data_IF_361456769003
#
_entry.id   IF_361456769003
#
_cell.length_a   1.000
_cell.length_b   1.000
_cell.length_c   1.000
_cell.angle_alpha   90.00
_cell.angle_beta   90.00
_cell.angle_gamma   90.00
#
_symmetry.space_group_name_H-M   'P 1'
#
loop_
_entity.id
_entity.type
_entity.pdbx_description
1 polymer ?
#
# COMPACT_ATOMS: atom_id res chain seq x y z
N UNK A 1 -7.84 20.32 -16.15
CA UNK A 1 -6.96 20.73 -17.50
C UNK A 1 -7.89 19.53 -18.33
N UNK A 2 -8.37 19.54 -19.62
CA UNK A 2 -9.20 18.79 -20.39
C UNK A 2 -8.92 18.13 -21.11
N UNK A 3 -8.90 16.44 -20.66
CA UNK A 3 -8.71 15.31 -21.44
C UNK A 3 -9.19 15.02 -22.71
N UNK A 4 -8.82 16.02 -23.58
CA UNK A 4 -9.01 15.30 -25.42
C UNK A 4 -9.56 13.77 -25.72
N UNK A 5 -10.76 13.30 -25.92
CA UNK A 5 -10.36 11.83 -26.46
C UNK A 5 -9.75 11.60 -27.76
N UNK A 6 -8.53 10.61 -26.88
CA UNK A 6 -7.45 10.41 -28.26
C UNK A 6 -8.31 9.39 -29.31
N UNK A 7 -8.57 10.43 -30.48
CA UNK A 7 -8.67 9.55 -31.62
C UNK A 7 -7.56 9.48 -32.63
N UNK A 8 -7.32 7.95 -32.73
CA UNK A 8 -6.15 6.92 -33.87
C UNK A 8 -5.05 6.93 -32.90
N UNK A 9 -4.43 6.45 -32.03
CA UNK A 9 -3.11 5.78 -32.21
C UNK A 9 -3.51 4.15 -32.16
N UNK A 10 -2.71 3.07 -32.83
CA UNK A 10 -2.64 2.12 -33.05
C UNK A 10 -3.39 1.18 -31.61
N UNK A 11 -4.00 0.40 -32.02
CA UNK A 11 -4.28 -0.53 -30.91
C UNK A 11 -3.65 -0.73 -29.77
N UNK A 12 -2.99 -0.44 -28.84
CA UNK A 12 -1.99 -1.19 -27.60
C UNK A 12 -3.42 -1.32 -26.92
N UNK A 13 -3.23 -2.14 -25.57
CA UNK A 13 -4.10 -2.61 -24.61
C UNK A 13 -4.43 -1.86 -23.68
N UNK A 14 -5.26 -0.83 -23.77
CA UNK A 14 -5.76 0.07 -23.08
C UNK A 14 -6.57 -0.59 -21.48
N UNK A 15 -6.13 -0.44 -20.52
CA UNK A 15 -7.01 -0.45 -19.37
C UNK A 15 -7.67 0.59 -18.84
N UNK A 16 -8.79 0.60 -18.76
CA UNK A 16 -9.81 1.91 -18.32
C UNK A 16 -10.06 1.56 -16.85
N UNK A 17 -9.58 2.61 -16.14
CA UNK A 17 -10.31 2.68 -14.78
C UNK A 17 -10.37 3.91 -14.42
N UNK A 18 -12.28 3.61 -13.76
CA UNK A 18 -13.00 4.88 -13.34
C UNK A 18 -13.33 4.83 -12.10
N UNK A 19 -12.61 5.79 -11.29
CA UNK A 19 -12.57 6.03 -9.72
C UNK A 19 -14.33 6.83 -9.12
N UNK A 20 -14.82 6.25 -8.58
CA UNK A 20 -16.03 7.09 -8.25
C UNK A 20 -15.97 7.44 -7.21
N UNK A 21 -15.41 8.68 -6.65
CA UNK A 21 -15.31 9.21 -5.32
C UNK A 21 -16.38 10.01 -4.87
N UNK A 22 -16.68 10.07 -4.12
CA UNK A 22 -17.71 10.45 -2.76
C UNK A 22 -16.96 11.52 -1.92
N UNK A 23 -17.56 12.64 -1.96
CA UNK A 23 -17.41 13.88 -0.63
C UNK A 23 -16.72 13.22 0.35
N UNK A 24 -15.42 13.94 1.28
CA UNK A 24 -15.09 13.06 2.84
C UNK A 24 -14.48 12.01 2.23
N UNK A 25 -14.63 11.59 0.76
CA UNK A 25 -13.25 10.57 0.65
C UNK A 25 -11.97 10.42 1.58
N UNK A 26 -11.45 9.07 1.54
CA UNK A 26 -9.91 9.52 2.45
C UNK A 26 -8.77 9.35 0.92
N UNK A 27 -8.53 10.37 1.50
CA UNK A 27 -7.17 10.75 -0.12
C UNK A 27 -6.44 9.70 -0.12
N UNK A 28 -5.95 9.10 0.85
CA UNK A 28 -4.71 7.80 0.77
C UNK A 28 -5.35 6.47 -0.38
N UNK A 29 -6.44 6.44 -0.35
CA UNK A 29 -7.01 5.29 -1.13
C UNK A 29 -7.23 5.70 -2.54
N UNK A 30 -7.55 7.05 -2.93
CA UNK A 30 -6.70 7.57 -4.17
C UNK A 30 -5.47 7.64 -4.84
N UNK A 31 -4.61 8.28 -3.69
CA UNK A 31 -3.57 8.31 -4.06
C UNK A 31 -2.67 6.67 -4.25
N UNK A 32 -2.49 6.02 -3.92
CA UNK A 32 -2.42 4.50 -3.75
C UNK A 32 -2.84 3.99 -5.31
N UNK A 33 -4.06 4.12 -5.32
CA UNK A 33 -4.01 3.52 -6.95
C UNK A 33 -4.38 4.03 -7.71
N UNK A 34 -4.01 5.70 -8.20
CA UNK A 34 -3.10 6.39 -9.01
C UNK A 34 -1.65 6.26 -9.25
N UNK A 35 -1.44 6.34 -7.87
CA UNK A 35 0.39 6.09 -8.59
C UNK A 35 0.60 4.91 -8.92
N UNK A 36 -0.03 3.50 -8.41
CA UNK A 36 -0.09 2.54 -8.85
C UNK A 36 -0.24 1.92 -9.69
N UNK A 37 -0.87 2.64 -10.32
CA UNK A 37 -1.19 1.88 -11.66
C UNK A 37 -0.21 2.90 -12.68
N UNK A 38 -0.14 4.11 -12.33
CA UNK A 38 0.71 4.82 -13.47
C UNK A 38 2.25 4.55 -13.08
N UNK A 39 2.61 3.61 -11.94
CA UNK A 39 3.38 2.97 -12.31
C UNK A 39 3.99 1.96 -12.78
N UNK A 40 2.45 1.17 -12.86
CA UNK A 40 2.48 -0.36 -13.35
C UNK A 40 2.34 -0.41 -14.91
N UNK A 41 1.64 1.25 -15.58
CA UNK A 41 2.02 1.55 -17.18
C UNK A 41 3.46 1.81 -17.67
N UNK A 42 4.19 2.68 -17.19
CA UNK A 42 5.33 2.67 -16.95
C UNK A 42 6.38 1.38 -17.72
N UNK A 43 6.00 0.92 -16.48
CA UNK A 43 6.99 -1.07 -16.62
C UNK A 43 6.34 -2.03 -17.91
N UNK A 44 4.65 -1.91 -17.67
CA UNK A 44 4.68 -2.52 -18.69
C UNK A 44 4.76 -2.22 -20.00
N UNK A 45 5.45 -1.24 -20.95
CA UNK A 45 5.77 -0.70 -21.82
C UNK A 45 4.73 -0.38 -23.12
N UNK A 46 3.91 -1.79 -23.47
CA UNK A 46 2.77 -2.02 -23.74
C UNK A 46 1.39 -2.26 -23.46
N UNK A 47 0.97 -2.01 -22.06
CA UNK A 47 -0.16 -1.73 -21.73
C UNK A 47 -0.26 -0.17 -20.86
N UNK A 48 -1.30 0.33 -21.19
CA UNK A 48 -1.65 1.88 -20.49
C UNK A 48 -2.96 1.40 -20.02
N UNK A 49 -2.89 2.42 -18.96
CA UNK A 49 -4.00 2.50 -17.76
C UNK A 49 -4.44 4.08 -17.66
N UNK A 50 -5.57 3.88 -18.78
CA UNK A 50 -6.27 5.00 -18.42
C UNK A 50 -7.21 5.57 -17.41
N UNK A 51 -6.79 6.68 -16.81
CA UNK A 51 -7.47 6.69 -15.36
C UNK A 51 -8.36 8.13 -15.42
N UNK A 52 -9.82 7.91 -15.25
CA UNK A 52 -10.77 9.09 -14.94
C UNK A 52 -11.36 8.96 -13.42
N UNK A 53 -11.12 10.34 -12.80
CA UNK A 53 -11.95 10.65 -11.94
C UNK A 53 -13.53 10.89 -11.85
N UNK A 54 -14.19 10.20 -11.21
CA UNK A 54 -16.02 10.41 -11.43
C UNK A 54 -16.24 10.99 -9.61
N UNK A 55 -17.54 11.56 -10.22
CA UNK A 55 -18.84 11.50 -9.03
C UNK A 55 -20.03 12.04 -9.41
N UNK A 56 -20.67 11.97 -8.70
CA UNK A 56 -22.32 11.87 -8.65
C UNK A 56 -22.61 12.78 -10.20
N UNK A 57 -22.16 14.28 -10.16
CA UNK A 57 -22.33 15.07 -10.77
C UNK A 57 -21.03 16.02 -11.81
N UNK A 58 -19.96 15.45 -10.66
CA UNK A 58 -18.76 15.77 -11.29
C UNK A 58 -18.71 17.22 -10.72
N UNK A 59 -17.35 17.95 -11.30
CA UNK A 59 -16.58 19.41 -10.47
C UNK A 59 -16.05 18.69 -9.01
N UNK A 60 -15.31 19.83 -8.34
CA UNK A 60 -14.63 19.25 -7.11
C UNK A 60 -15.39 18.53 -6.13
N UNK A 61 -14.76 18.16 -5.39
CA UNK A 61 -15.03 17.04 -3.94
C UNK A 61 -14.04 17.42 -3.30
N UNK A 62 -14.54 16.83 -1.82
CA UNK A 62 -13.08 17.40 -0.53
C UNK A 62 -12.98 16.36 -0.09
N UNK A 63 -11.75 15.87 -0.05
CA UNK A 63 -11.41 14.97 0.82
C UNK A 63 -11.40 14.70 2.17
N UNK A 64 -11.52 14.10 2.69
CA UNK A 64 -11.38 14.11 4.56
C UNK A 64 -10.49 14.94 5.46
N UNK A 65 -8.94 15.07 4.35
CA UNK A 65 -7.88 15.90 5.21
C UNK A 65 -8.25 17.18 4.08
N UNK A 66 -9.33 17.56 3.84
CA UNK A 66 -9.70 18.88 3.39
C UNK A 66 -9.24 18.92 1.76
N UNK A 67 -8.26 18.12 0.78
CA UNK A 67 -7.80 18.55 -0.34
C UNK A 67 -8.98 18.31 -1.38
N UNK A 68 -8.89 19.24 -2.13
CA UNK A 68 -10.04 19.24 -2.86
C UNK A 68 -9.67 18.15 -4.20
N UNK A 69 -10.02 17.67 -4.93
CA UNK A 69 -9.75 17.07 -6.20
C UNK A 69 -11.43 16.89 -7.29
N UNK A 70 -10.51 17.61 -8.56
CA UNK A 70 -11.70 17.66 -9.70
C UNK A 70 -12.02 16.28 -10.37
N UNK A 71 -13.89 16.77 -11.02
CA UNK A 71 -14.16 14.82 -11.55
C UNK A 71 -14.69 15.63 -12.23
N UNK A 72 -15.43 14.34 -13.05
CA UNK A 72 -16.11 14.13 -14.25
C UNK A 72 -17.55 13.63 -13.52
N UNK A 73 -18.45 14.01 -14.04
CA UNK A 73 -19.90 14.01 -14.36
C UNK A 73 -19.74 12.20 -14.42
N UNK A 74 -20.36 11.10 -13.56
CA UNK A 74 -20.84 9.63 -14.06
C UNK A 74 -22.05 9.74 -15.13
N UNK A 75 -22.09 9.21 -16.60
CA UNK A 75 -22.84 8.89 -17.49
C UNK A 75 -22.64 10.26 -18.40
N UNK A 76 -21.79 11.28 -18.21
CA UNK A 76 -21.65 11.50 -19.73
C UNK A 76 -21.00 11.34 -20.73
N UNK A 77 -20.44 9.99 -20.81
CA UNK A 77 -19.69 9.66 -22.00
C UNK A 77 -19.74 8.16 -22.27
N UNK A 78 -20.72 7.61 -21.80
CA UNK A 78 -21.14 5.86 -22.47
C UNK A 78 -19.70 4.88 -22.54
N UNK A 79 -18.81 5.64 -21.23
CA UNK A 79 -17.53 4.96 -21.64
C UNK A 79 -17.78 3.92 -20.58
N UNK A 80 -17.97 2.37 -20.67
CA UNK A 80 -17.35 1.10 -19.86
C UNK A 80 -16.14 1.32 -19.34
N UNK A 81 -15.78 1.13 -18.08
CA UNK A 81 -14.72 1.04 -17.49
C UNK A 81 -14.46 -0.10 -17.06
N UNK A 82 -13.10 -0.75 -17.50
CA UNK A 82 -12.51 -2.16 -17.52
C UNK A 82 -12.86 -2.35 -16.15
N UNK A 83 -12.19 -1.67 -15.16
CA UNK A 83 -12.50 -1.13 -13.72
C UNK A 83 -13.22 -0.46 -13.37
N UNK A 84 -13.97 -0.35 -12.24
CA UNK A 84 -14.88 0.56 -11.42
C UNK A 84 -14.07 0.75 -9.90
N UNK A 85 -13.77 1.64 -9.41
CA UNK A 85 -12.97 1.84 -8.15
C UNK A 85 -14.38 3.07 -7.53
N UNK A 86 -14.87 2.48 -6.22
CA UNK A 86 -15.86 3.54 -5.20
C UNK A 86 -14.70 3.69 -4.02
N UNK A 87 -14.90 5.22 -4.07
CA UNK A 87 -14.01 5.58 -2.72
C UNK A 87 -14.87 6.31 -2.25
N UNK A 88 -15.20 5.71 -0.76
CA UNK A 88 -15.91 6.81 0.35
C UNK A 88 -17.36 6.30 0.57
N UNK A 89 -17.86 7.02 1.90
CA UNK A 89 -19.42 6.85 1.43
C UNK A 89 -20.36 7.12 2.79
N UNK A 90 -20.63 7.49 3.24
CA UNK A 90 -22.17 7.35 4.06
C UNK A 90 -23.17 8.53 4.28
N UNK A 91 -22.78 9.67 3.11
CA UNK A 91 -24.05 10.53 2.85
C UNK A 91 -24.02 10.70 1.39
N UNK A 92 -25.57 10.11 0.96
CA UNK A 92 -26.29 10.20 -0.43
C UNK A 92 -27.34 10.57 0.16
N UNK A 93 -28.00 11.48 -1.36
CA UNK A 93 -29.40 11.30 -1.73
C UNK A 93 -30.00 10.10 -2.06
N UNK A 94 -31.13 10.15 -2.16
CA UNK A 94 -31.98 9.25 -3.00
C UNK A 94 -31.82 8.77 -4.40
N UNK A 95 -31.53 10.38 -5.32
CA UNK A 95 -30.98 10.41 -6.32
C UNK A 95 -29.21 9.80 -6.63
N UNK A 96 -28.46 10.26 -5.52
CA UNK A 96 -27.15 10.03 -5.48
C UNK A 96 -27.54 8.10 -5.55
N UNK A 97 -28.03 7.31 -4.73
CA UNK A 97 -28.26 5.78 -4.49
C UNK A 97 -28.55 5.63 -5.25
N UNK A 98 -29.89 5.72 -6.10
CA UNK A 98 -30.48 5.63 -7.55
C UNK A 98 -29.05 5.56 -8.87
N UNK A 99 -28.63 7.08 -9.20
CA UNK A 99 -27.65 6.94 -10.00
C UNK A 99 -26.13 6.12 -9.82
N UNK A 100 -25.80 5.89 -8.58
CA UNK A 100 -24.77 5.02 -7.97
C UNK A 100 -25.25 3.26 -8.57
N UNK A 101 -26.64 3.28 -8.30
CA UNK A 101 -26.70 1.78 -8.62
C UNK A 101 -26.77 1.70 -9.73
N UNK A 102 -27.24 2.46 -10.58
CA UNK A 102 -27.60 2.38 -12.55
C UNK A 102 -25.98 1.88 -12.53
N UNK A 103 -25.35 3.15 -12.45
CA UNK A 103 -23.75 3.48 -13.04
C UNK A 103 -22.98 1.50 -12.68
N UNK A 104 -23.46 1.43 -11.31
CA UNK A 104 -22.60 -0.07 -10.77
C UNK A 104 -23.37 -1.16 -11.48
N UNK A 105 -24.52 -1.08 -11.86
CA UNK A 105 -24.92 -2.47 -12.51
C UNK A 105 -24.64 -2.60 -14.09
N UNK A 106 -24.89 -1.25 -14.11
CA UNK A 106 -24.03 -1.38 -16.16
C UNK A 106 -22.67 -1.98 -16.07
N UNK A 107 -21.67 -1.40 -15.33
CA UNK A 107 -20.31 -1.66 -15.49
C UNK A 107 -20.53 -3.58 -15.22
N UNK A 108 -21.09 -3.98 -13.91
CA UNK A 108 -21.08 -5.31 -14.04
C UNK A 108 -21.93 -6.20 -15.24
N UNK A 109 -22.62 -5.54 -15.86
CA UNK A 109 -23.50 -6.26 -17.34
C UNK A 109 -22.55 -6.37 -18.17
N UNK A 110 -21.27 -5.19 -18.52
CA UNK A 110 -20.56 -5.25 -19.77
C UNK A 110 -18.96 -5.84 -19.10
N UNK A 111 -19.19 -6.66 -18.27
CA UNK A 111 -18.38 -7.51 -17.49
C UNK A 111 -16.90 -6.87 -17.05
N UNK A 112 -17.29 -5.34 -16.47
CA UNK A 112 -16.45 -4.72 -15.98
C UNK A 112 -16.09 -5.22 -14.24
N UNK A 113 -14.39 -5.42 -13.38
CA UNK A 113 -14.88 -5.14 -12.36
C UNK A 113 -15.08 -4.02 -11.40
N UNK A 114 -15.91 -4.59 -10.51
CA UNK A 114 -16.23 -3.63 -9.53
C UNK A 114 -15.24 -4.06 -8.05
N UNK A 115 -15.07 -2.66 -7.39
CA UNK A 115 -14.34 -2.64 -6.64
C UNK A 115 -14.70 -1.72 -4.83
N UNK A 116 -14.90 -2.17 -4.21
CA UNK A 116 -14.96 -1.31 -3.18
C UNK A 116 -14.15 -1.17 -1.73
N UNK A 117 -13.92 -0.09 -1.39
CA UNK A 117 -12.63 0.34 -0.62
C UNK A 117 -13.32 1.11 0.54
N UNK A 118 -12.92 0.51 1.89
CA UNK A 118 -13.02 1.01 3.39
C UNK A 118 -14.62 0.91 3.22
N UNK A 119 -15.31 2.19 3.66
CA UNK A 119 -16.38 2.60 3.57
C UNK A 119 -17.34 2.56 2.40
N UNK A 120 -17.10 2.42 1.40
CA UNK A 120 -17.13 2.19 -0.13
C UNK A 120 -18.27 1.07 -0.42
N UNK A 121 -17.98 0.01 0.45
CA UNK A 121 -18.80 -1.32 0.90
C UNK A 121 -20.10 -1.05 1.18
N UNK A 122 -20.43 0.05 1.84
CA UNK A 122 -21.66 0.66 2.12
C UNK A 122 -22.63 1.10 1.15
N UNK A 123 -21.77 1.98 0.51
CA UNK A 123 -22.40 2.01 -1.32
C UNK A 123 -22.54 1.41 -1.97
N UNK A 124 -21.78 0.40 -2.12
CA UNK A 124 -21.99 -0.89 -3.21
C UNK A 124 -23.17 -1.86 -2.61
N UNK A 125 -22.81 -1.91 -0.96
CA UNK A 125 -24.41 -2.71 -0.71
C UNK A 125 -26.00 -2.13 -0.66
N UNK A 126 -25.90 -0.98 -1.05
CA UNK A 126 -27.18 -0.21 -0.96
C UNK A 126 -27.46 -0.37 -2.14
N UNK A 127 -26.85 -1.30 -3.45
CA UNK A 127 -26.92 -1.09 -4.79
C UNK A 127 -27.53 -2.46 -4.79
N UNK A 128 -27.62 -3.45 -3.67
CA UNK A 128 -28.11 -4.75 -3.67
C UNK A 128 -27.37 -5.47 -4.82
N UNK A 129 -26.10 -5.16 -5.36
CA UNK A 129 -25.29 -6.34 -5.81
C UNK A 129 -24.45 -7.21 -4.95
N UNK A 130 -24.34 -6.52 -3.75
CA UNK A 130 -23.87 -7.89 -2.60
C UNK A 130 -24.85 -8.93 -2.15
N UNK A 131 -25.88 -8.78 -2.06
CA UNK A 131 -26.92 -9.47 -1.86
C UNK A 131 -26.80 -11.23 -2.10
N UNK A 132 -26.61 -11.74 -0.81
CA UNK A 132 -25.93 -12.92 -0.98
C UNK A 132 -24.59 -13.63 -0.89
N UNK A 133 -23.87 -12.41 -1.16
CA UNK A 133 -22.47 -12.40 -1.56
C UNK A 133 -21.61 -11.90 -0.27
N UNK A 134 -20.03 -12.43 -0.03
CA UNK A 134 -19.04 -11.89 1.03
C UNK A 134 -18.30 -10.95 0.63
N UNK A 135 -18.23 -10.15 1.64
CA UNK A 135 -17.49 -8.91 1.71
C UNK A 135 -16.63 -9.18 1.80
N UNK A 136 -15.66 -8.11 2.23
CA UNK A 136 -14.64 -7.70 3.33
C UNK A 136 -14.57 -6.43 3.68
N UNK A 137 -15.04 -6.09 4.99
CA UNK A 137 -15.21 -5.35 6.02
C UNK A 137 -14.32 -4.71 6.98
N UNK A 138 -14.04 -3.66 7.07
CA UNK A 138 -13.16 -3.27 8.24
C UNK A 138 -13.76 -3.33 9.66
N UNK A 139 -12.86 -3.93 10.76
CA UNK A 139 -13.39 -4.40 12.12
C UNK A 139 -14.42 -3.26 12.65
N UNK A 140 -13.99 -1.97 12.65
CA UNK A 140 -15.02 -1.28 13.57
C UNK A 140 -16.39 -0.56 12.47
N UNK A 141 -16.37 -1.01 11.40
CA UNK A 141 -17.28 -0.77 10.15
C UNK A 141 -18.20 -2.53 10.46
N UNK A 142 -17.66 -3.31 10.96
CA UNK A 142 -18.48 -4.83 10.73
C UNK A 142 -20.05 -4.70 11.70
N UNK A 143 -19.68 -4.10 12.32
CA UNK A 143 -21.56 -4.62 13.38
C UNK A 143 -22.57 -3.32 12.99
N UNK A 144 -22.05 -2.09 12.47
CA UNK A 144 -23.04 -1.09 11.49
C UNK A 144 -23.30 -1.86 10.24
N UNK A 145 -22.04 -2.48 9.31
CA UNK A 145 -22.35 -2.95 8.23
C UNK A 145 -23.38 -4.26 8.55
N UNK A 146 -23.09 -5.62 9.04
CA UNK A 146 -24.30 -6.16 9.10
C UNK A 146 -25.51 -6.05 9.87
N UNK A 147 -25.41 -5.00 10.63
CA UNK A 147 -26.82 -4.30 11.05
C UNK A 147 -27.65 -4.08 9.79
N UNK A 148 -27.18 -2.74 9.17
CA UNK A 148 -27.78 -2.52 7.86
C UNK A 148 -27.95 -3.45 6.62
N UNK A 149 -27.08 -4.49 6.23
CA UNK A 149 -27.14 -5.18 5.17
C UNK A 149 -26.95 -7.18 6.03
N UNK A 150 -27.56 -7.73 6.12
CA UNK A 150 -28.27 -8.83 7.10
C UNK A 150 -27.90 -9.77 5.72
N UNK A 151 -28.25 -9.36 4.81
CA UNK A 151 -28.16 -10.18 3.08
C UNK A 151 -26.61 -10.67 2.56
N UNK A 152 -25.71 -9.75 3.56
CA UNK A 152 -24.32 -9.79 2.82
C UNK A 152 -23.61 -10.78 4.05
N UNK A 153 -22.47 -11.44 3.49
CA UNK A 153 -21.25 -12.01 4.87
C UNK A 153 -20.38 -11.30 4.54
N UNK A 154 -20.20 -10.80 6.10
CA UNK A 154 -19.15 -9.94 6.79
C UNK A 154 -17.80 -11.15 6.40
N UNK A 155 -16.83 -10.78 6.18
CA UNK A 155 -14.99 -11.76 6.18
C UNK A 155 -14.34 -10.76 6.80
N UNK A 156 -13.38 -11.62 8.16
CA UNK A 156 -12.26 -10.90 8.44
C UNK A 156 -11.30 -10.98 7.31
N UNK A 157 -11.09 -11.12 6.79
CA UNK A 157 -9.85 -10.99 5.65
C UNK A 157 -10.39 -9.64 5.21
N UNK A 158 -8.83 -9.11 4.58
CA UNK A 158 -8.43 -7.71 4.74
C UNK A 158 -9.17 -7.33 3.00
N UNK A 159 -9.39 -8.55 2.21
CA UNK A 159 -9.33 -8.07 0.92
C UNK A 159 -10.46 -9.32 0.52
N UNK A 160 -11.63 -9.01 -0.57
CA UNK A 160 -11.83 -10.51 -1.01
C UNK A 160 -12.91 -10.13 -2.46
N UNK A 161 -12.72 -11.45 -2.89
CA UNK A 161 -13.28 -11.25 -4.77
C UNK A 161 -14.55 -12.36 -4.61
N UNK A 162 -15.34 -11.78 -4.62
CA UNK A 162 -16.70 -12.38 -5.29
C UNK A 162 -16.56 -12.56 -6.75
N UNK A 163 -16.56 -13.17 -7.49
CA UNK A 163 -16.33 -12.95 -9.02
C UNK A 163 -15.76 -11.47 -9.45
N UNK A 164 -16.55 -10.74 -10.16
CA UNK A 164 -16.20 -9.76 -10.39
C UNK A 164 -16.36 -8.40 -9.70
N UNK A 165 -16.95 -8.91 -8.41
CA UNK A 165 -16.96 -7.75 -7.27
C UNK A 165 -16.10 -8.23 -6.08
N UNK A 166 -15.44 -7.00 -5.83
CA UNK A 166 -14.08 -7.00 -4.93
C UNK A 166 -14.25 -6.00 -4.19
N UNK A 167 -13.74 -6.42 -2.66
CA UNK A 167 -13.89 -5.63 -1.34
C UNK A 167 -13.29 -5.50 -1.19
N UNK A 168 -12.35 -4.50 -0.26
CA UNK A 168 -10.95 -4.21 0.39
C UNK A 168 -11.29 -2.90 2.10
N UNK A 169 -10.68 -4.11 2.73
CA UNK A 169 -10.92 -3.57 4.01
C UNK A 169 -10.24 -1.85 4.76
N UNK A 170 -9.27 -2.05 3.79
CA UNK A 170 -8.66 -0.54 4.10
C UNK A 170 -8.05 -0.37 2.75
N UNK A 171 -6.87 0.70 2.28
CA UNK A 171 -6.23 1.45 1.42
C UNK A 171 -4.79 0.39 0.94
N UNK A 172 -3.93 -0.42 1.98
CA UNK A 172 -3.32 -1.54 1.31
C UNK A 172 -3.77 -2.70 1.20
N UNK A 173 -5.37 -3.06 1.67
CA UNK A 173 -5.74 -3.77 0.91
C UNK A 173 -6.43 -3.78 0.12
N UNK A 174 -7.10 -2.28 -0.92
CA UNK A 174 -7.12 -2.23 -1.85
C UNK A 174 -5.55 -2.55 -2.77
N UNK A 175 -4.72 -1.87 -2.87
CA UNK A 175 -3.30 -1.94 -2.83
C UNK A 175 -2.85 -3.24 -3.27
N UNK A 176 -3.61 -4.27 -2.81
CA UNK A 176 -3.13 -5.80 -3.01
C UNK A 176 -3.68 -6.19 -4.11
N UNK A 177 -5.61 -5.93 -3.65
CA UNK A 177 -5.79 -6.52 -4.75
C UNK A 177 -5.95 -5.81 -6.31
N UNK A 178 -5.46 -4.09 -6.52
CA UNK A 178 -4.30 -3.99 -7.79
C UNK A 178 -3.53 -4.86 -8.14
N UNK A 179 -2.75 -5.03 -7.12
CA UNK A 179 -1.45 -5.72 -7.42
C UNK A 179 -1.80 -7.19 -8.18
N UNK A 180 -2.36 -7.63 -7.82
CA UNK A 180 -2.73 -9.01 -7.38
C UNK A 180 -4.06 -8.84 -9.05
N UNK A 181 -4.14 -7.99 -9.58
CA UNK A 181 -4.48 -7.74 -10.81
C UNK A 181 -3.68 -7.39 -12.24
N UNK A 182 -2.41 -6.22 -11.89
CA UNK A 182 -1.63 -5.81 -12.62
C UNK A 182 -0.66 -7.25 -12.56
N UNK A 183 -0.47 -8.20 -11.76
CA UNK A 183 0.48 -9.40 -11.88
C UNK A 183 -0.22 -10.70 -12.96
N UNK A 184 -1.63 -10.21 -13.28
CA UNK A 184 -1.84 -10.91 -14.91
C UNK A 184 -1.48 -10.44 -16.22
N UNK A 185 -0.76 -9.49 -16.02
CA UNK A 185 -0.13 -8.55 -16.93
C UNK A 185 1.00 -8.37 -16.79
N UNK A 186 1.73 -8.17 -16.05
CA UNK A 186 3.06 -7.81 -16.41
C UNK A 186 3.92 -9.43 -16.00
N UNK A 187 5.20 -10.06 -16.24
CA UNK A 187 5.94 -10.89 -16.07
C UNK A 187 6.33 -10.19 -14.23
N UNK A 188 6.76 -11.74 -13.85
CA UNK A 188 7.03 -11.36 -12.17
C UNK A 188 8.88 -10.74 -11.91
N UNK A 189 9.51 -10.74 -12.61
CA UNK A 189 10.32 -9.79 -12.62
C UNK A 189 9.97 -8.33 -12.63
N UNK A 190 8.85 -7.96 -13.42
CA UNK A 190 7.93 -6.58 -13.64
C UNK A 190 7.63 -6.22 -12.87
N UNK A 191 6.76 -7.26 -12.17
CA UNK A 191 5.88 -6.75 -10.82
C UNK A 191 6.71 -6.80 -9.72
N UNK A 192 7.88 -7.85 -9.28
CA UNK A 192 8.53 -7.65 -8.22
C UNK A 192 9.66 -5.99 -8.23
N UNK A 193 9.36 -5.46 -9.66
CA UNK A 193 10.46 -4.40 -9.71
C UNK A 193 9.03 -3.02 -9.33
N UNK A 194 8.21 -2.99 -9.59
CA UNK A 194 6.72 -2.43 -9.94
C UNK A 194 6.60 -2.02 -8.08
N UNK A 195 6.27 -3.63 -7.46
CA UNK A 195 6.32 -3.30 -5.97
C UNK A 195 7.68 -3.15 -5.01
N UNK A 196 8.64 -3.39 -5.62
CA UNK A 196 9.96 -2.29 -5.39
C UNK A 196 9.61 -0.71 -5.51
N UNK A 197 9.94 -0.45 -6.50
CA UNK A 197 9.27 1.40 -6.93
C UNK A 197 8.37 2.15 -5.86
N UNK A 198 7.28 1.19 -5.99
CA UNK A 198 5.92 1.86 -5.09
C UNK A 198 6.17 1.62 -3.78
N UNK A 199 6.87 0.38 -3.14
CA UNK A 199 7.02 0.43 -1.77
C UNK A 199 8.88 1.02 -1.22
N UNK A 200 9.36 1.32 -1.56
CA UNK A 200 10.89 2.03 -1.67
C UNK A 200 10.38 3.37 -0.95
N UNK A 201 9.39 3.73 -1.36
CA UNK A 201 9.15 5.15 -1.47
C UNK A 201 8.02 5.23 0.55
N UNK A 202 8.39 4.29 1.15
CA UNK A 202 8.08 4.03 2.67
C UNK A 202 9.15 4.29 3.38
N UNK A 203 8.54 5.89 4.36
CA UNK A 203 9.66 5.20 5.81
C UNK A 203 8.23 4.14 6.61
N UNK A 204 9.59 2.73 6.65
CA UNK A 204 8.74 2.01 7.54
C UNK A 204 7.66 2.55 8.86
N UNK A 205 6.60 3.08 8.69
CA UNK A 205 5.44 2.99 9.81
C UNK A 205 4.86 1.46 9.69
N UNK A 206 4.71 1.05 10.56
CA UNK A 206 4.59 -0.25 11.05
C UNK A 206 3.15 -0.78 11.31
N UNK A 207 2.13 -1.13 9.80
CA UNK A 207 1.16 -1.33 10.13
C UNK A 207 1.20 -2.78 9.78
N UNK A 208 1.32 -4.16 10.36
CA UNK A 208 1.05 -5.21 10.18
C UNK A 208 1.78 -5.79 8.92
N UNK A 209 1.66 -5.35 7.83
CA UNK A 209 1.60 -6.40 6.63
C UNK A 209 3.07 -5.97 5.97
N UNK A 210 3.65 -6.57 6.33
CA UNK A 210 5.02 -6.48 5.60
C UNK A 210 5.28 -6.73 4.30
N UNK A 211 5.63 -5.58 3.57
CA UNK A 211 6.28 -5.23 2.29
C UNK A 211 7.52 -5.41 2.27
N UNK A 212 8.63 -6.34 2.67
CA UNK A 212 10.16 -5.25 2.29
C UNK A 212 10.66 -5.60 0.97
N UNK A 213 11.67 -5.11 0.91
CA UNK A 213 12.51 -4.50 -0.53
C UNK A 213 13.17 -5.94 -1.27
N UNK A 214 13.35 -6.11 -2.26
CA UNK A 214 13.49 -7.15 -2.78
C UNK A 214 14.46 -7.87 -2.65
N UNK A 215 14.09 -9.21 -2.54
CA UNK A 215 15.15 -10.93 -2.10
C UNK A 215 14.98 -11.59 -0.79
N UNK A 216 13.79 -10.84 0.38
CA UNK A 216 13.59 -11.16 1.46
C UNK A 216 12.15 -11.16 1.76
N UNK A 217 11.36 -12.05 0.98
CA UNK A 217 10.03 -12.78 1.47
C UNK A 217 10.41 -12.84 2.81
N UNK A 218 8.98 -12.22 3.44
CA UNK A 218 8.88 -12.95 5.00
C UNK A 218 7.39 -13.74 4.46
N UNK A 219 7.97 -15.27 4.61
CA UNK A 219 6.68 -15.95 4.45
C UNK A 219 6.50 -17.06 3.83
N UNK A 220 7.37 -17.37 2.89
CA UNK A 220 7.57 -18.60 2.25
C UNK A 220 8.32 -18.32 1.01
N UNK A 221 9.65 -18.80 0.93
CA UNK A 221 10.82 -18.42 0.36
C UNK A 221 10.30 -20.04 -0.70
N UNK A 222 9.51 -20.66 -0.73
CA UNK A 222 9.48 -21.65 -1.41
C UNK A 222 9.91 -22.89 -0.39
N UNK A 223 10.98 -22.64 0.19
CA UNK A 223 11.77 -23.67 0.77
C UNK A 223 12.26 -23.27 2.61
N UNK A 224 10.81 -24.46 3.09
CA UNK A 224 10.82 -24.57 4.50
C UNK A 224 12.23 -24.03 5.13
N UNK A 225 12.99 -24.65 4.83
CA UNK A 225 14.48 -24.70 5.64
C UNK A 225 15.03 -23.35 5.63
N UNK A 226 14.73 -22.24 4.83
CA UNK A 226 15.37 -20.98 4.81
C UNK A 226 14.32 -20.06 5.55
N UNK A 227 12.96 -20.30 5.60
CA UNK A 227 11.77 -19.90 6.21
C UNK A 227 12.36 -19.89 7.70
N UNK A 228 12.16 -21.36 8.21
CA UNK A 228 12.35 -21.69 9.31
C UNK A 228 13.80 -21.06 9.69
N UNK A 229 15.18 -20.47 9.20
CA UNK A 229 16.05 -20.02 9.57
C UNK A 229 15.84 -18.58 9.49
N UNK A 230 14.89 -17.74 9.03
CA UNK A 230 14.61 -16.60 9.17
C UNK A 230 13.80 -16.84 10.60
N UNK A 231 13.17 -17.25 10.61
CA UNK A 231 12.26 -16.99 12.07
C UNK A 231 12.98 -16.97 12.85
N UNK A 232 14.45 -18.06 13.02
CA UNK A 232 15.40 -17.85 14.04
C UNK A 232 15.95 -16.73 14.24
N UNK A 233 16.58 -15.93 12.96
CA UNK A 233 17.53 -14.66 12.94
C UNK A 233 16.04 -14.07 13.64
N UNK A 234 15.23 -13.79 13.21
CA UNK A 234 14.54 -12.44 14.21
C UNK A 234 14.34 -12.48 15.20
N UNK A 235 13.81 -13.93 15.63
CA UNK A 235 13.76 -14.30 17.46
C UNK A 235 15.07 -13.93 17.96
N UNK A 236 16.42 -13.61 17.73
CA UNK A 236 17.13 -13.89 18.40
C UNK A 236 17.96 -12.80 17.50
N UNK A 237 17.51 -11.77 17.95
CA UNK A 237 17.87 -10.55 16.75
C UNK A 237 19.60 -9.71 18.08
N UNK A 238 18.91 -9.98 19.27
CA UNK A 238 20.17 -8.92 20.23
C UNK A 238 21.02 -10.07 20.81
N UNK A 239 20.82 -10.83 20.48
CA UNK A 239 21.88 -12.51 20.75
C UNK A 239 21.53 -13.43 19.89
N UNK A 240 22.77 -13.07 18.33
CA UNK A 240 22.85 -13.90 17.08
C UNK A 240 22.96 -15.50 17.64
N UNK A 241 22.25 -16.02 17.21
CA UNK A 241 22.82 -17.01 16.84
C UNK A 241 24.24 -17.62 16.15
N UNK A 242 24.96 -18.55 16.27
CA UNK A 242 25.86 -19.80 15.18
C UNK A 242 24.84 -19.85 14.61
N UNK A 243 25.55 -19.76 13.18
CA UNK A 243 24.39 -20.51 12.18
C UNK A 243 25.10 -21.82 12.06
N UNK A 244 25.38 -22.82 12.74
CA UNK A 244 25.84 -24.23 12.93
C UNK A 244 24.42 -24.91 13.94
N UNK A 245 24.27 -23.84 14.81
CA UNK A 245 23.18 -24.37 15.80
C UNK A 245 21.46 -24.02 15.10
N UNK A 246 21.13 -22.89 14.25
CA UNK A 246 20.40 -22.58 13.33
C UNK A 246 20.16 -23.92 12.68
N UNK A 247 21.04 -24.40 11.82
CA UNK A 247 20.91 -25.65 10.76
C UNK A 247 20.88 -26.68 11.83
N UNK A 248 21.48 -26.89 13.03
CA UNK A 248 20.47 -28.12 13.89
C UNK A 248 19.69 -28.12 14.01
N UNK A 249 18.96 -26.79 14.36
CA UNK A 249 17.30 -26.46 15.15
C UNK A 249 16.41 -27.02 13.88
N UNK A 250 17.24 -26.92 12.49
CA UNK A 250 15.67 -26.62 11.67
C UNK A 250 16.16 -28.27 10.78
N UNK A 251 17.02 -28.73 11.50
CA UNK A 251 17.34 -30.17 11.22
C UNK A 251 17.95 -30.88 9.40
N UNK A 252 18.59 -29.01 9.47
CA UNK A 252 19.77 -29.38 8.28
C UNK A 252 20.90 -29.12 8.44
N UNK A 253 22.25 -29.48 7.22
CA UNK A 253 23.50 -29.61 7.53
C UNK A 253 23.97 -28.06 7.04
N UNK A 254 25.14 -26.84 7.57
CA UNK A 254 25.36 -25.81 7.30
C UNK A 254 25.64 -25.82 6.12
N UNK A 255 26.37 -26.77 5.13
CA UNK A 255 26.17 -26.63 3.70
C UNK A 255 25.06 -26.53 2.96
N UNK A 256 24.30 -27.19 3.11
CA UNK A 256 22.95 -27.41 3.16
C UNK A 256 21.88 -26.31 3.45
N UNK A 257 22.13 -25.23 4.55
CA UNK A 257 21.67 -23.65 4.39
C UNK A 257 22.29 -23.32 3.57
N UNK A 258 23.55 -22.98 3.41
CA UNK A 258 24.08 -21.91 2.50
C UNK A 258 23.77 -21.83 1.24
N UNK A 259 23.23 -23.55 0.52
CA UNK A 259 22.74 -23.26 -0.77
C UNK A 259 21.61 -23.08 -0.70
N UNK A 260 20.45 -23.39 0.21
CA UNK A 260 19.61 -23.04 0.08
C UNK A 260 19.03 -21.50 0.44
N UNK A 261 19.81 -20.82 0.95
CA UNK A 261 19.67 -19.40 1.01
C UNK A 261 20.10 -18.45 -0.26
N UNK A 262 21.45 -19.22 -0.74
CA UNK A 262 22.00 -18.57 -2.01
C UNK A 262 20.56 -18.88 -3.45
N UNK A 263 20.30 -20.00 -2.83
CA UNK A 263 19.20 -20.08 -4.19
C UNK A 263 17.74 -19.08 -3.92
N UNK A 264 17.54 -18.99 -2.91
CA UNK A 264 16.26 -18.63 -2.18
C UNK A 264 16.22 -17.45 -2.67
N UNK A 265 17.30 -16.39 -1.79
CA UNK A 265 17.51 -15.16 -1.40
C UNK A 265 18.61 -14.34 -2.16
N UNK A 266 19.66 -14.90 -2.75
CA UNK A 266 20.44 -14.57 -3.39
C UNK A 266 22.18 -14.44 -2.56
N UNK A 267 21.24 -14.14 -1.56
CA UNK A 267 23.10 -14.05 -0.25
C UNK A 267 23.15 -15.57 0.40
N UNK A 268 24.37 -15.24 1.34
CA UNK A 268 24.75 -16.25 2.02
C UNK A 268 24.07 -15.84 3.35
N UNK A 269 23.63 -17.29 4.70
CA UNK A 269 23.14 -16.92 5.71
C UNK A 269 23.27 -16.13 6.49
N UNK A 270 24.61 -15.74 6.60
CA UNK A 270 25.44 -14.74 7.39
C UNK A 270 25.38 -13.31 6.79
N UNK A 271 24.89 -13.06 5.46
CA UNK A 271 25.21 -11.83 5.09
C UNK A 271 23.48 -11.75 5.20
N UNK A 272 22.72 -12.59 4.95
CA UNK A 272 21.16 -12.24 5.16
C UNK A 272 20.95 -11.98 6.68
N UNK A 273 21.32 -12.29 7.66
CA UNK A 273 21.01 -12.32 8.97
C UNK A 273 21.79 -10.75 9.57
N UNK A 274 22.90 -10.38 8.93
CA UNK A 274 23.92 -9.26 9.00
C UNK A 274 22.87 -8.32 8.61
N UNK A 275 21.41 -8.60 7.54
CA UNK A 275 21.39 -7.19 6.50
C UNK A 275 20.26 -7.07 7.07
N UNK A 276 19.27 -8.47 7.82
CA UNK A 276 18.12 -8.09 8.61
C UNK A 276 18.71 -7.62 10.14
N UNK A 277 19.70 -7.43 10.31
CA UNK A 277 19.92 -6.76 11.89
C UNK A 277 20.03 -5.37 11.75
N UNK A 278 20.58 -5.41 10.12
CA UNK A 278 20.99 -3.86 9.80
C UNK A 278 19.87 -3.20 9.54
N UNK A 279 18.42 -3.71 8.80
CA UNK A 279 17.35 -2.94 8.91
C UNK A 279 16.79 -3.02 9.59
N UNK A 280 16.56 -3.18 11.09
CA UNK A 280 15.88 -3.01 12.40
C UNK A 280 16.97 -1.99 13.14
N UNK A 281 18.21 -2.16 12.96
CA UNK A 281 18.84 -1.30 13.71
C UNK A 281 18.45 0.49 12.64
N UNK A 282 18.35 0.67 11.22
CA UNK A 282 17.56 1.66 10.59
C UNK A 282 16.13 1.91 11.46
N UNK A 283 15.84 0.89 11.55
CA UNK A 283 13.88 1.26 12.09
C UNK A 283 13.91 1.91 12.93
N UNK A 284 14.86 1.34 14.23
CA UNK A 284 15.15 2.08 15.70
C UNK A 284 15.52 3.55 15.54
N UNK A 285 17.26 3.58 14.41
CA UNK A 285 17.59 5.05 14.44
C UNK A 285 16.56 6.16 14.40
N UNK A 286 15.75 5.68 13.36
CA UNK A 286 14.60 6.64 12.25
C UNK A 286 13.41 6.61 13.66
N UNK A 287 12.96 5.53 13.80
CA UNK A 287 11.60 5.80 15.06
C UNK A 287 11.67 5.89 16.30
N UNK A 288 13.10 5.85 17.10
CA UNK A 288 12.99 6.09 18.42
C UNK A 288 14.17 7.21 18.62
N UNK A 289 14.43 7.36 20.21
CA UNK A 289 15.26 8.16 20.79
C UNK A 289 16.46 7.55 21.90
N UNK A 290 16.03 6.43 21.59
CA UNK A 290 16.99 5.68 22.40
C UNK A 290 18.70 5.66 22.12
N UNK A 291 19.73 5.85 22.67
CA UNK A 291 20.97 5.92 22.20
C UNK A 291 21.39 5.02 20.99
N UNK A 292 22.34 4.92 20.49
CA UNK A 292 22.83 4.64 19.07
C UNK A 292 23.41 3.50 19.78
N UNK A 293 23.99 3.46 21.08
CA UNK A 293 24.75 2.10 22.21
C UNK A 293 23.89 1.47 22.67
N UNK A 294 22.50 1.56 22.47
CA UNK A 294 21.60 0.98 23.30
C UNK A 294 20.93 -0.15 21.81
N UNK A 295 20.76 0.32 20.65
CA UNK A 295 20.50 0.14 19.34
C UNK A 295 21.43 -0.75 18.95
N UNK A 296 22.78 -0.51 19.00
CA UNK A 296 23.84 -1.85 18.74
C UNK A 296 23.53 -3.15 19.64
N UNK A 297 23.60 -2.63 21.02
CA UNK A 297 23.01 -4.25 21.95
C UNK A 297 21.66 -4.86 21.68
N UNK A 298 20.36 -4.07 21.07
CA UNK A 298 19.39 -4.82 20.90
C UNK A 298 19.37 -5.53 19.37
N UNK A 299 20.32 -4.91 18.61
CA UNK A 299 20.11 -5.13 17.32
C UNK A 299 22.09 -6.64 17.32
N UNK A 300 22.59 -6.57 18.23
CA UNK A 300 22.94 -7.86 18.53
C UNK A 300 24.77 -7.00 18.38
N UNK A 301 24.94 -6.35 17.68
CA UNK A 301 26.52 -5.84 16.92
C UNK A 301 27.22 -5.60 18.51
N UNK A 302 26.85 -5.87 19.73
CA UNK A 302 27.85 -5.62 20.79
C UNK A 302 28.19 -3.75 21.38
N UNK A 303 28.69 -3.43 19.68
CA UNK A 303 29.24 -1.69 19.95
C UNK A 303 28.44 -0.72 19.27
N UNK A 304 28.42 0.27 19.70
CA UNK A 304 28.30 1.59 18.30
C UNK A 304 29.27 1.51 16.93
N UNK A 305 30.31 1.37 17.87
CA UNK A 305 31.26 1.38 16.40
C UNK A 305 31.56 -0.18 15.52
N UNK A 306 31.06 -1.51 15.83
CA UNK A 306 30.75 -2.19 15.21
C UNK A 306 29.34 -1.55 14.32
N UNK A 307 28.00 -0.77 14.83
CA UNK A 307 26.68 -0.52 14.44
C UNK A 307 27.08 0.26 13.24
N UNK A 308 27.89 1.15 13.67
CA UNK A 308 28.21 2.35 12.48
C UNK A 308 29.18 2.42 11.57
N UNK A 309 30.39 1.06 11.95
CA UNK A 309 30.92 0.98 10.91
C UNK A 309 29.84 0.38 9.62
N UNK A 310 29.26 -0.90 10.10
CA UNK A 310 28.33 -1.52 9.39
C UNK A 310 26.98 -0.84 8.75
N UNK A 311 26.71 -0.03 9.21
CA UNK A 311 25.50 0.99 8.61
C UNK A 311 26.27 1.85 7.82
N UNK A 312 27.21 2.85 7.90
CA UNK A 312 27.94 3.25 6.76
C UNK A 312 28.49 2.39 5.54
N UNK A 313 29.30 1.05 5.76
CA UNK A 313 28.70 0.21 4.75
C UNK A 313 27.85 0.07 4.02
N UNK A 314 26.72 -0.49 4.49
CA UNK A 314 25.33 -0.57 4.43
C UNK A 314 24.64 0.32 3.61
N UNK A 315 24.46 1.63 4.22
CA UNK A 315 23.40 2.51 3.55
C UNK A 315 24.17 3.85 3.40
N UNK A 316 25.47 3.90 3.23
CA UNK A 316 26.53 5.03 2.75
C UNK A 316 26.70 6.33 3.99
N UNK A 317 25.58 6.00 4.58
CA UNK A 317 25.67 7.20 5.95
C UNK A 317 25.42 6.05 7.37
N UNK A 318 25.68 7.41 8.39
CA UNK A 318 25.93 7.05 9.75
C UNK A 318 24.65 7.08 10.36
N UNK A 319 24.51 6.42 11.60
CA UNK A 319 23.21 6.23 12.32
C UNK A 319 23.23 8.23 12.64
N UNK A 320 23.94 8.37 13.33
CA UNK A 320 24.21 10.15 13.68
C UNK A 320 24.14 10.93 12.77
N UNK A 321 24.23 10.66 11.44
CA UNK A 321 23.80 11.83 10.41
C UNK A 321 22.53 11.90 10.14
N UNK A 322 21.89 10.30 9.82
CA UNK A 322 20.55 10.04 9.56
C UNK A 322 19.69 10.83 10.79
N UNK A 323 19.84 10.42 11.95
CA UNK A 323 19.31 10.78 13.07
C UNK A 323 19.72 12.62 12.94
N UNK A 324 20.19 13.17 12.56
CA UNK A 324 20.55 14.23 12.27
C UNK A 324 19.74 15.23 10.92
N UNK A 325 19.07 14.41 9.69
CA UNK A 325 18.79 14.45 9.02
C UNK A 325 17.50 14.42 9.19
N UNK A 326 17.05 13.32 10.05
CA UNK A 326 15.60 13.41 10.33
C UNK A 326 14.83 14.34 11.25
N UNK A 327 16.04 14.74 12.62
CA UNK A 327 15.73 16.17 13.22
C UNK A 327 15.51 17.43 12.50
N UNK A 328 16.04 17.72 11.43
CA UNK A 328 16.23 19.01 10.24
C UNK A 328 14.67 18.92 9.28
N UNK A 329 14.83 17.31 8.92
CA UNK A 329 13.48 17.87 8.53
C UNK A 329 12.21 17.68 9.50
N UNK A 330 12.03 17.25 10.78
CA UNK A 330 11.11 17.71 11.41
C UNK A 330 10.91 19.16 11.78
N UNK A 331 12.67 19.94 11.81
CA UNK A 331 12.56 21.47 12.32
C UNK A 331 11.77 22.19 10.79
N UNK A 332 11.97 21.38 9.91
CA UNK A 332 11.15 22.96 8.49
C UNK A 332 9.90 21.61 8.47
N UNK A 333 9.00 21.53 9.33
CA UNK A 333 7.85 21.10 9.33
C UNK A 333 7.17 22.13 10.19
N UNK A 334 7.95 22.34 11.46
CA UNK A 334 7.60 22.84 13.00
C UNK A 334 7.93 24.91 12.20
N UNK A 335 8.64 25.20 11.73
CA UNK A 335 9.11 26.33 11.40
C UNK A 335 8.65 27.08 10.20
N UNK A 336 7.88 26.05 9.05
CA UNK A 336 7.11 26.28 8.23
C UNK A 336 4.98 26.25 8.75
N UNK A 337 5.80 25.99 9.74
CA UNK A 337 3.75 26.44 10.29
C UNK A 337 3.97 27.95 11.40
N UNK A 338 4.92 28.67 11.96
CA UNK A 338 5.32 29.49 12.39
C UNK A 338 5.21 30.84 11.61
N UNK A 339 5.72 30.59 10.44
CA UNK A 339 5.90 31.54 9.53
C UNK A 339 4.59 31.93 8.62
N UNK A 340 3.83 31.16 8.72
CA UNK A 340 2.31 31.90 8.36
C UNK A 340 1.56 31.97 9.09
N UNK A 341 1.76 32.13 10.22
CA UNK A 341 0.88 33.07 11.09
C UNK A 341 0.91 34.61 11.42
N UNK A 342 2.33 34.80 11.13
CA UNK A 342 2.58 36.09 11.61
C UNK A 342 1.56 36.99 10.39
N UNK A 343 0.54 37.06 9.96
CA UNK A 343 -0.27 38.57 9.24
C UNK A 343 -0.70 39.69 10.34
N UNK A 344 0.29 40.80 9.98
CA UNK A 344 0.56 41.55 10.17
C UNK A 344 -1.08 42.17 10.95
N UNK A 345 -0.73 43.09 12.18
CA UNK A 345 -2.28 43.51 13.25
C UNK A 345 -1.84 45.35 12.93
N UNK A 346 -1.89 45.64 11.31
CA UNK A 346 -2.32 47.12 10.93
C UNK A 346 -3.24 46.96 9.45
N UNK A 347 -4.47 47.43 9.67
CA UNK A 347 -5.54 47.88 9.00
C UNK A 347 -6.86 47.53 9.69
N UNK A 348 -7.39 47.97 10.57
CA UNK A 348 -8.91 48.26 10.26
C UNK A 348 -9.33 48.91 11.61
N UNK A 349 -9.46 50.51 11.05
CA UNK A 349 -9.68 51.46 11.91
C UNK A 349 -10.78 52.39 11.18
N UNK A 350 -11.96 52.33 11.72
CA UNK A 350 -13.02 53.72 11.69
C UNK A 350 -12.76 55.00 12.31
#
# INVERSE_FOLDING_TARGET
MLVTPVKNATAQNTTTVGFLCADGMPLDQLALGLEYLKLAGQLSGDEEYSVVLLSIHGGDITTSCGMGVSTNPIGRDGADFHVLVLLGGLQSTSEHKRLRARTVRGHLRVGAIVIAVDRAVFALAETKVLNGLTASVSADLALAFQEQFPDVQSTREDSFKAGRIWTASAGFSFLSLLSGMVARQLSQSKLNELNRNFLTYRPTLSCGCTLKPDGLESGDTGNEAVDKAIHYFRTHMEEPLPLSDVAKKIGVSLRQLERHFRSATGLSPKAYYIYERMEQAKMMVHATNISLQEIALATGFGSYATLSYRYKKTFQVTPVQERRQRAQRENFYYVGQNNRCAGNPQEFVL
#
